data_IF_497642649535
#
_entry.id   IF_497642649535
#
_cell.length_a   1.000
_cell.length_b   1.000
_cell.length_c   1.000
_cell.angle_alpha   90.00
_cell.angle_beta   90.00
_cell.angle_gamma   90.00
#
_symmetry.space_group_name_H-M   'P 1'
#
loop_
_entity.id
_entity.type
_entity.pdbx_description
1 polymer ?
#
# COMPACT_ATOMS: atom_id res chain seq x y z
N UNK A 1 -9.06 -9.23 -13.51
CA UNK A 1 -8.30 -10.37 -13.14
C UNK A 1 -7.17 -10.07 -12.65
N UNK A 2 -6.59 -10.11 -11.74
CA UNK A 2 -5.05 -9.83 -11.20
C UNK A 2 -4.13 -10.76 -11.68
N UNK A 3 -2.68 -10.46 -12.71
CA UNK A 3 -2.45 -11.06 -13.44
C UNK A 3 -0.75 -11.38 -12.67
N UNK A 4 -0.71 -10.46 -11.94
CA UNK A 4 0.60 -10.35 -10.91
C UNK A 4 0.19 -10.39 -9.58
N UNK A 5 0.27 -11.09 -8.99
CA UNK A 5 -0.54 -10.90 -7.41
C UNK A 5 0.55 -10.45 -6.61
N UNK A 6 0.24 -10.36 -5.96
CA UNK A 6 1.45 -10.16 -3.73
C UNK A 6 1.98 -11.21 -3.92
N UNK A 7 3.23 -11.29 -3.71
CA UNK A 7 3.98 -12.91 -3.54
C UNK A 7 3.18 -13.23 -1.67
N UNK A 8 3.18 -14.66 -1.89
CA UNK A 8 2.43 -15.32 -0.29
C UNK A 8 3.12 -14.33 0.58
N UNK A 9 4.51 -14.66 0.28
CA UNK A 9 5.42 -14.22 2.22
C UNK A 9 5.36 -12.44 2.02
N UNK A 10 4.66 -12.11 1.01
CA UNK A 10 4.64 -10.42 1.32
C UNK A 10 3.06 -10.14 2.10
N UNK A 11 2.26 -11.16 1.98
CA UNK A 11 1.27 -11.05 2.30
C UNK A 11 1.14 -11.83 3.53
N UNK A 12 2.09 -12.57 4.08
CA UNK A 12 1.91 -13.55 5.35
C UNK A 12 3.09 -12.36 6.25
N UNK A 13 4.33 -11.59 5.54
CA UNK A 13 4.69 -10.65 6.61
C UNK A 13 3.51 -9.39 6.85
N UNK A 14 2.36 -8.84 6.05
CA UNK A 14 1.71 -8.23 6.05
C UNK A 14 0.55 -8.36 7.17
N UNK A 15 0.15 -9.95 7.13
CA UNK A 15 -0.89 -10.28 8.17
C UNK A 15 0.21 -10.56 9.28
N UNK A 16 1.38 -10.82 9.73
CA UNK A 16 2.16 -10.58 10.83
C UNK A 16 2.65 -9.42 11.11
N UNK A 17 1.85 -8.35 10.34
CA UNK A 17 2.31 -6.91 11.18
C UNK A 17 3.86 -7.22 11.58
N UNK A 18 4.88 -7.73 10.33
CA UNK A 18 6.56 -7.71 10.30
C UNK A 18 6.94 -6.44 9.37
N UNK A 19 5.92 -6.23 8.21
CA UNK A 19 6.10 -4.99 7.14
C UNK A 19 6.54 -3.78 7.52
N UNK A 20 7.69 -3.45 7.16
CA UNK A 20 7.48 -1.52 6.93
C UNK A 20 6.66 -1.01 6.89
N UNK A 21 6.27 0.14 7.18
CA UNK A 21 4.59 0.75 6.98
C UNK A 21 4.82 1.29 5.09
N UNK A 22 5.62 0.99 4.28
CA UNK A 22 5.71 1.39 2.78
C UNK A 22 5.19 0.15 2.16
N UNK A 23 5.98 -0.95 2.58
CA UNK A 23 5.12 -2.29 1.66
C UNK A 23 3.64 -2.78 2.36
N UNK A 24 3.97 -2.63 3.49
CA UNK A 24 2.51 -2.77 4.41
C UNK A 24 1.36 -2.09 3.24
N UNK A 25 1.42 -0.56 3.06
CA UNK A 25 0.99 0.36 2.58
C UNK A 25 -0.13 -0.10 1.16
N UNK A 26 1.23 -1.01 0.54
CA UNK A 26 1.28 -0.87 -0.94
C UNK A 26 0.24 -2.46 -0.58
N UNK A 27 0.63 -2.98 0.12
CA UNK A 27 -0.25 -4.62 0.32
C UNK A 27 -1.92 -4.14 0.51
N UNK A 28 -2.35 -3.16 1.45
CA UNK A 28 -3.01 -2.72 2.15
C UNK A 28 -4.14 -1.89 0.82
N UNK A 29 -2.95 -2.01 -0.21
CA UNK A 29 -4.03 -0.75 -0.96
C UNK A 29 -3.87 -2.21 -2.29
N UNK A 30 -3.47 -2.82 -2.54
CA UNK A 30 -3.52 -3.98 -3.40
C UNK A 30 -4.56 -4.88 -2.86
N UNK A 31 -5.27 -5.42 -1.79
CA UNK A 31 -5.92 -5.54 -1.10
C UNK A 31 -7.72 -4.84 -1.73
N UNK A 32 -7.49 -3.51 -2.31
CA UNK A 32 -9.07 -3.25 -2.96
C UNK A 32 -9.07 -3.68 -4.43
N UNK A 33 -8.11 -4.32 -4.83
CA UNK A 33 -7.99 -4.88 -6.26
C UNK A 33 -8.46 -6.39 -6.29
N UNK A 34 -7.88 -6.92 -5.58
CA UNK A 34 -7.93 -8.51 -5.64
C UNK A 34 -8.38 -8.98 -4.49
N UNK A 35 -9.70 -10.00 -4.95
CA UNK A 35 -10.63 -10.50 -3.71
C UNK A 35 -9.87 -12.38 -3.48
N UNK A 36 -8.65 -12.43 -4.33
CA UNK A 36 -8.29 -13.82 -3.87
C UNK A 36 -7.13 -13.64 -2.79
N UNK A 37 -6.03 -12.26 -2.95
CA UNK A 37 -5.37 -11.46 -1.64
C UNK A 37 -6.26 -11.33 -0.55
N UNK A 38 -7.61 -11.04 -0.67
CA UNK A 38 -8.33 -10.74 0.88
C UNK A 38 -8.48 -12.27 1.20
N UNK A 39 -8.85 -13.09 -0.17
CA UNK A 39 -9.33 -14.12 0.70
C UNK A 39 -7.73 -14.97 1.62
N UNK A 40 -6.25 -14.64 0.97
CA UNK A 40 -5.53 -15.14 1.52
C UNK A 40 -5.11 -14.39 2.42
N UNK A 41 -5.49 -13.53 3.23
CA UNK A 41 -5.27 -12.43 4.07
C UNK A 41 -6.00 -13.04 5.29
N UNK A 42 -7.10 -13.39 4.90
CA UNK A 42 -8.75 -13.86 5.88
C UNK A 42 -8.37 -14.99 6.29
N UNK A 43 -7.18 -16.13 5.42
CA UNK A 43 -7.13 -17.29 6.04
C UNK A 43 -6.01 -17.04 6.70
N UNK A 44 -5.20 -16.33 6.71
CA UNK A 44 -3.60 -15.90 7.05
C UNK A 44 -4.55 -15.73 8.55
N UNK A 45 -5.13 -14.13 8.76
CA UNK A 45 -6.04 -13.86 10.07
C UNK A 45 -6.31 -15.26 10.69
N UNK A 46 -6.97 -16.20 10.08
CA UNK A 46 -7.71 -16.92 10.85
C UNK A 46 -6.90 -18.02 11.36
N UNK A 47 -5.73 -18.17 10.96
CA UNK A 47 -4.85 -19.43 11.93
C UNK A 47 -4.12 -18.69 12.78
N UNK A 48 -3.62 -17.38 12.29
CA UNK A 48 -3.37 -15.77 13.80
C UNK A 48 -4.02 -15.97 14.62
N UNK A 49 -5.39 -15.97 14.80
CA UNK A 49 -6.59 -16.04 15.70
C UNK A 49 -6.56 -16.81 16.27
N UNK A 50 -6.70 -18.44 15.77
CA UNK A 50 -6.31 -19.73 16.41
C UNK A 50 -5.30 -19.61 17.08
N UNK A 51 -4.46 -19.05 16.91
CA UNK A 51 -3.18 -19.06 17.53
C UNK A 51 -2.82 -18.13 19.19
N UNK A 52 -3.54 -16.87 18.53
CA UNK A 52 -3.72 -16.13 19.56
C UNK A 52 -4.63 -16.67 21.15
N UNK A 53 -6.50 -17.37 20.29
CA UNK A 53 -7.19 -18.11 20.80
C UNK A 53 -6.33 -19.08 22.04
N UNK A 54 -5.04 -19.92 21.39
CA UNK A 54 -4.58 -21.01 22.48
C UNK A 54 -3.64 -20.00 23.05
N UNK A 55 -3.40 -18.90 23.28
CA UNK A 55 -2.26 -18.56 23.80
C UNK A 55 -2.97 -18.35 25.59
N UNK A 56 -2.22 -18.58 26.70
CA UNK A 56 -2.19 -18.65 27.77
C UNK A 56 -2.97 -17.00 28.21
N UNK A 57 -3.74 -16.96 29.20
CA UNK A 57 -4.62 -15.66 29.31
C UNK A 57 -3.69 -15.21 30.23
N UNK A 58 -3.76 -13.65 29.91
CA UNK A 58 -2.83 -12.63 31.14
C UNK A 58 -3.78 -12.01 32.09
N UNK A 59 -3.11 -12.02 33.17
CA UNK A 59 -4.46 -11.30 33.69
C UNK A 59 -4.25 -9.39 33.67
N UNK A 60 -5.50 -8.90 33.39
CA UNK A 60 -5.52 -7.51 33.42
C UNK A 60 -5.85 -7.22 34.97
N UNK A 61 -5.88 -5.96 35.35
CA UNK A 61 -6.29 -4.85 36.39
C UNK A 61 -7.83 -4.97 36.33
N UNK A 62 -8.61 -5.50 37.99
CA UNK A 62 -9.68 -5.78 38.07
C UNK A 62 -10.51 -4.98 37.43
N UNK A 63 -9.94 -3.54 37.08
CA UNK A 63 -10.83 -2.20 36.81
C UNK A 63 -11.04 -1.97 35.33
N UNK A 64 -10.01 -2.57 34.47
CA UNK A 64 -9.61 -2.83 33.13
C UNK A 64 -10.88 -2.93 32.38
N UNK A 65 -12.07 -3.48 32.55
CA UNK A 65 -13.10 -3.73 31.57
C UNK A 65 -14.31 -2.02 32.05
N UNK A 66 -14.28 -1.97 33.45
CA UNK A 66 -14.75 -0.62 33.80
C UNK A 66 -14.57 0.74 33.25
N UNK A 67 -12.73 0.78 33.09
CA UNK A 67 -12.34 2.10 32.47
C UNK A 67 -12.64 1.78 31.24
N UNK A 68 -12.54 0.43 30.07
CA UNK A 68 -12.65 0.50 28.86
C UNK A 68 -14.30 0.79 28.32
N UNK A 69 -15.15 0.03 29.18
CA UNK A 69 -16.75 0.56 29.00
C UNK A 69 -17.03 1.89 29.37
N UNK A 70 -15.95 2.82 29.99
CA UNK A 70 -16.67 4.21 30.81
C UNK A 70 -16.08 5.38 29.42
N UNK A 71 -15.05 4.89 28.75
CA UNK A 71 -14.43 5.48 27.71
C UNK A 71 -15.41 5.21 26.45
N UNK A 72 -16.22 3.87 26.62
CA UNK A 72 -17.53 3.94 25.73
C UNK A 72 -18.46 4.86 25.61
N UNK A 73 -18.90 4.78 26.95
CA UNK A 73 -20.28 5.60 27.81
C UNK A 73 -20.06 7.18 27.86
N UNK A 74 -18.21 7.40 28.03
CA UNK A 74 -18.29 9.01 27.83
C UNK A 74 -18.18 9.56 26.08
N UNK A 75 -18.64 8.85 25.36
CA UNK A 75 -18.99 9.14 23.91
C UNK A 75 -17.74 10.65 24.29
N UNK A 76 -16.57 10.09 23.50
CA UNK A 76 -15.74 11.44 23.76
C UNK A 76 -15.96 11.95 21.73
N UNK A 77 -16.33 12.57 21.40
CA UNK A 77 -16.29 13.52 20.56
C UNK A 77 -15.44 12.87 19.48
N UNK A 78 -15.52 12.54 18.59
CA UNK A 78 -15.38 11.32 17.83
C UNK A 78 -14.17 12.10 16.55
N UNK A 79 -13.14 11.70 16.92
CA UNK A 79 -12.07 12.26 16.14
C UNK A 79 -12.81 13.11 14.99
N UNK A 80 -11.89 13.86 14.64
CA UNK A 80 -12.47 14.58 13.20
C UNK A 80 -12.21 13.56 12.04
N UNK A 81 -13.50 13.43 11.60
CA UNK A 81 -13.34 12.17 9.89
C UNK A 81 -12.41 12.61 9.57
N UNK A 82 -11.35 11.37 9.25
CA UNK A 82 -10.53 11.31 8.06
C UNK A 82 -10.84 11.47 6.98
N UNK A 83 -11.21 13.16 6.67
CA UNK A 83 -11.85 13.04 5.38
C UNK A 83 -11.20 12.79 4.36
N UNK A 84 -11.41 12.01 3.13
CA UNK A 84 -10.34 12.20 2.10
C UNK A 84 -9.80 13.88 1.65
N UNK A 85 -8.91 14.14 1.57
CA UNK A 85 -8.45 15.16 1.13
C UNK A 85 -8.69 15.91 -0.05
N UNK A 86 -9.87 16.05 -0.50
CA UNK A 86 -11.09 16.40 -1.38
C UNK A 86 -9.70 16.74 -2.58
N UNK A 87 -9.06 17.89 -2.72
CA UNK A 87 -8.01 18.63 -3.23
C UNK A 87 -7.19 17.35 -3.81
N UNK A 88 -6.25 16.29 -3.04
CA UNK A 88 -5.70 15.49 -3.11
C UNK A 88 -6.19 14.24 -4.20
N UNK A 89 -7.77 14.37 -4.24
CA UNK A 89 -8.13 12.83 -4.65
C UNK A 89 -8.78 13.47 -5.76
N UNK A 90 -8.76 14.96 -6.29
CA UNK A 90 -8.64 15.82 -7.55
C UNK A 90 -7.89 15.55 -8.72
N UNK A 91 -6.50 15.49 -7.55
CA UNK A 91 -5.25 15.39 -8.43
C UNK A 91 -4.52 13.99 -8.81
N UNK A 92 -5.11 13.14 -8.13
CA UNK A 92 -4.47 11.58 -8.08
C UNK A 92 -5.72 10.94 -8.80
N UNK A 93 -6.74 11.23 -8.71
CA UNK A 93 -8.17 10.52 -9.05
C UNK A 93 -8.70 10.18 -8.07
N UNK A 94 -10.33 10.34 -8.19
CA UNK A 94 -11.00 8.71 -7.41
C UNK A 94 -10.92 7.63 -7.52
N UNK A 95 -10.39 7.26 -8.07
CA UNK A 95 -9.80 5.51 -8.50
C UNK A 95 -9.36 4.91 -7.28
N UNK A 96 -8.88 5.64 -6.12
CA UNK A 96 -7.18 5.58 -5.92
C UNK A 96 -7.73 4.35 -4.76
N UNK A 97 -7.26 3.61 -4.33
CA UNK A 97 -7.47 2.52 -2.70
C UNK A 97 -7.50 3.55 -1.57
N UNK A 98 -8.48 3.09 -0.60
CA UNK A 98 -8.54 4.11 0.55
C UNK A 98 -7.53 4.02 0.94
N UNK A 99 -6.43 2.81 1.47
CA UNK A 99 -5.52 2.95 2.24
C UNK A 99 -4.39 3.47 1.80
N UNK A 100 -4.24 4.15 0.99
CA UNK A 100 -3.51 5.30 -0.07
C UNK A 100 -3.98 6.55 0.41
N UNK A 101 -5.32 6.88 0.37
CA UNK A 101 -5.91 7.81 0.37
C UNK A 101 -5.55 9.01 1.86
N UNK A 102 -5.61 8.34 3.05
CA UNK A 102 -4.93 8.94 4.22
C UNK A 102 -3.18 9.40 4.00
N UNK A 103 -2.49 8.78 3.14
CA UNK A 103 -1.28 9.56 2.96
C UNK A 103 -1.27 10.56 2.27
N UNK A 104 -2.22 10.81 1.32
CA UNK A 104 -1.95 11.75 0.51
C UNK A 104 -1.79 12.78 1.32
N UNK A 105 -1.12 13.89 0.75
CA UNK A 105 -0.73 15.14 1.27
C UNK A 105 -1.60 16.60 1.09
N UNK A 106 -2.10 17.38 2.33
CA UNK A 106 -2.82 18.34 1.71
C UNK A 106 -2.29 19.21 1.24
N UNK A 107 -3.09 19.98 -0.25
CA UNK A 107 -2.22 20.81 -1.03
C UNK A 107 -1.88 19.76 -2.26
N UNK A 108 -1.53 18.62 -2.13
CA UNK A 108 -0.42 17.37 -2.80
C UNK A 108 -0.70 17.96 -4.42
N UNK A 109 0.27 18.01 -5.10
CA UNK A 109 0.15 18.25 -6.16
C UNK A 109 1.77 17.97 -6.81
N UNK A 110 1.44 17.21 -8.17
CA UNK A 110 3.08 16.69 -9.20
C UNK A 110 3.81 17.28 -9.10
N UNK A 111 4.73 16.80 -8.59
CA UNK A 111 6.27 17.26 -8.64
C UNK A 111 7.00 16.77 -10.29
N UNK A 112 7.34 17.35 -10.82
CA UNK A 112 8.42 16.79 -11.70
C UNK A 112 9.97 15.97 -10.94
N UNK A 113 9.94 15.17 -11.27
CA UNK A 113 10.93 14.20 -10.87
C UNK A 113 12.21 14.28 -12.35
N UNK A 114 13.37 13.65 -12.29
CA UNK A 114 13.99 12.96 -12.88
C UNK A 114 13.99 12.05 -13.49
N UNK A 115 14.09 12.11 -14.69
CA UNK A 115 13.06 11.03 -15.77
C UNK A 115 12.38 11.14 -16.21
N UNK A 116 12.04 12.40 -16.26
CA UNK A 116 10.30 12.68 -17.25
C UNK A 116 9.00 12.16 -16.61
N UNK A 117 9.06 11.63 -15.05
CA UNK A 117 7.73 11.57 -14.73
C UNK A 117 7.68 12.45 -13.75
N UNK A 118 6.23 12.97 -13.57
CA UNK A 118 5.82 13.03 -12.12
C UNK A 118 5.78 12.71 -10.74
N UNK A 119 5.59 13.01 -9.48
CA UNK A 119 5.39 12.28 -8.17
C UNK A 119 5.01 12.95 -7.31
N UNK A 120 4.16 12.27 -6.38
CA UNK A 120 3.83 12.71 -5.15
C UNK A 120 4.64 11.74 -3.89
N UNK A 121 5.09 12.74 -2.99
CA UNK A 121 5.38 11.84 -1.62
C UNK A 121 4.79 11.51 -0.75
N UNK A 122 4.99 10.36 -0.21
CA UNK A 122 3.50 9.92 0.85
C UNK A 122 4.80 10.00 1.87
N UNK A 123 3.87 10.61 3.13
CA UNK A 123 4.74 10.68 4.24
C UNK A 123 4.51 9.26 4.63
N UNK A 124 5.80 8.54 5.37
CA UNK A 124 5.69 7.63 5.91
C UNK A 124 5.83 7.90 7.76
N UNK A 125 5.62 7.79 8.76
CA UNK A 125 6.15 7.52 9.85
C UNK A 125 7.00 6.67 10.39
N UNK A 126 7.52 5.75 9.62
CA UNK A 126 9.39 5.19 9.34
C UNK A 126 9.61 5.66 8.09
N UNK A 127 10.93 6.23 8.58
CA UNK A 127 12.03 6.36 7.56
C UNK A 127 12.40 4.92 6.92
N UNK A 128 12.24 3.56 6.98
CA UNK A 128 12.90 2.90 6.79
C UNK A 128 12.61 2.77 5.26
N UNK A 129 11.44 2.86 4.33
CA UNK A 129 11.16 3.13 2.61
C UNK A 129 10.58 4.47 2.74
N UNK A 130 10.96 5.04 1.37
CA UNK A 130 10.52 6.01 0.30
C UNK A 130 8.98 5.58 0.01
N UNK A 131 8.18 6.23 0.09
CA UNK A 131 6.52 6.09 -0.96
C UNK A 131 6.02 7.31 -1.76
N UNK A 132 6.01 6.71 -3.33
CA UNK A 132 5.72 8.14 -3.98
C UNK A 132 4.56 7.13 -4.61
N UNK A 133 3.79 8.12 -4.93
CA UNK A 133 2.76 7.52 -6.09
C UNK A 133 3.54 8.72 -7.68
N UNK A 134 3.44 7.83 -8.76
CA UNK A 134 4.51 8.18 -9.59
C UNK A 134 3.17 8.40 -10.49
N UNK A 135 3.29 9.33 -11.25
CA UNK A 135 2.78 9.15 -12.38
C UNK A 135 3.82 9.72 -14.26
N UNK A 136 3.48 8.51 -15.49
CA UNK A 136 4.32 8.60 -16.57
C UNK A 136 3.68 8.71 -17.56
N UNK A 137 3.80 9.34 -18.63
CA UNK A 137 3.21 9.44 -19.30
C UNK A 137 2.97 8.31 -20.43
N UNK A 138 2.57 7.84 -21.11
CA UNK A 138 2.46 7.11 -22.40
C UNK A 138 3.71 6.58 -23.29
N UNK A 139 4.40 5.38 -22.97
CA UNK A 139 5.34 5.33 -23.89
C UNK A 139 6.42 5.93 -23.27
N UNK A 140 6.58 6.54 -22.34
CA UNK A 140 7.82 7.24 -21.64
C UNK A 140 7.95 5.85 -20.23
N UNK A 141 9.36 6.43 -20.68
CA UNK A 141 9.96 5.15 -19.17
C UNK A 141 10.92 5.79 -18.82
N UNK A 142 11.81 5.03 -17.85
CA UNK A 142 13.28 4.74 -16.82
C UNK A 142 14.09 4.29 -17.72
N UNK A 143 15.30 5.05 -17.75
CA UNK A 143 16.61 4.22 -18.14
C UNK A 143 16.64 2.85 -17.03
N UNK A 144 17.71 1.90 -17.78
CA UNK A 144 17.82 0.49 -17.34
C UNK A 144 18.38 1.01 -15.56
N UNK A 145 18.10 0.06 -14.80
CA UNK A 145 18.37 0.84 -13.49
C UNK A 145 18.52 -0.94 -12.29
N UNK A 146 18.88 -0.45 -11.29
CA UNK A 146 19.01 -1.62 -10.52
C UNK A 146 19.04 -0.60 -9.09
N UNK A 147 18.60 -1.31 -8.09
CA UNK A 147 18.23 -1.43 -6.96
C UNK A 147 18.86 -1.14 -5.63
N UNK A 148 19.23 -0.05 -4.68
CA UNK A 148 19.90 -0.67 -3.04
C UNK A 148 19.11 -1.48 -2.16
N UNK A 149 17.83 -1.44 -2.69
CA UNK A 149 17.11 -2.54 -1.72
C UNK A 149 16.30 -2.96 -2.27
N UNK A 150 15.03 -3.14 -1.77
CA UNK A 150 13.92 -3.65 -2.68
C UNK A 150 13.00 -2.91 -2.70
N UNK A 151 12.63 -2.96 -4.00
CA UNK A 151 11.20 -1.68 -4.83
C UNK A 151 9.67 -2.73 -4.84
N UNK A 152 8.87 -2.19 -4.66
CA UNK A 152 7.32 -2.53 -4.63
C UNK A 152 6.98 -1.53 -5.34
N UNK A 153 6.31 -2.30 -6.63
CA UNK A 153 5.84 -1.27 -7.02
C UNK A 153 3.97 -1.74 -7.55
N UNK A 154 3.08 -0.79 -7.31
CA UNK A 154 1.83 -1.36 -7.54
C UNK A 154 1.25 -0.51 -8.70
N UNK A 155 0.26 -1.22 -9.78
CA UNK A 155 -0.20 -0.11 -10.96
C UNK A 155 -1.77 0.23 -10.05
N UNK A 156 -1.66 1.57 -10.08
CA UNK A 156 -2.99 2.12 -9.89
C UNK A 156 -4.16 2.15 -10.96
N UNK A 157 -3.18 2.47 -11.95
CA UNK A 157 -4.12 3.29 -13.42
C UNK A 157 -3.14 2.73 -14.60
N UNK A 158 -3.45 2.40 -15.76
CA UNK A 158 -2.68 2.19 -16.82
C UNK A 158 -2.32 0.69 -16.66
N UNK A 159 -0.87 0.82 -16.76
CA UNK A 159 -0.05 -0.44 -17.19
C UNK A 159 1.46 -0.32 -17.45
N UNK A 160 2.38 -0.91 -17.20
CA UNK A 160 3.65 -0.89 -17.53
C UNK A 160 4.55 -2.11 -17.69
N UNK A 161 5.52 -2.20 -18.63
CA UNK A 161 6.72 -2.98 -18.98
C UNK A 161 7.63 -2.67 -18.47
N UNK A 162 8.78 -3.94 -17.75
CA UNK A 162 9.88 -3.13 -17.71
C UNK A 162 10.93 -4.28 -17.86
N UNK A 163 10.78 -5.29 -19.31
CA UNK A 163 11.15 -6.35 -19.46
C UNK A 163 11.31 -7.90 -19.31
N UNK A 164 10.84 -7.75 -17.92
CA UNK A 164 10.38 -9.24 -16.92
C UNK A 164 9.23 -9.14 -17.32
N UNK A 165 8.37 -8.57 -17.57
CA UNK A 165 6.82 -9.06 -17.50
C UNK A 165 5.87 -7.73 -17.82
N UNK A 166 4.70 -7.82 -18.16
CA UNK A 166 3.35 -6.48 -18.18
C UNK A 166 2.47 -6.55 -16.67
N UNK A 167 2.72 -5.42 -16.53
CA UNK A 167 2.15 -4.96 -15.35
C UNK A 167 0.51 -4.35 -15.48
N UNK A 168 -0.54 -4.61 -14.82
CA UNK A 168 -1.72 -3.89 -15.58
C UNK A 168 -2.28 -3.34 -14.10
N UNK A 169 -3.33 -2.84 -14.16
CA UNK A 169 -4.40 -2.19 -12.70
C UNK A 169 -4.38 -3.21 -11.85
N UNK A 170 -3.82 -3.16 -10.61
CA UNK A 170 -3.68 -3.95 -9.49
C UNK A 170 -2.72 -4.71 -9.52
N UNK A 171 -1.69 -4.85 -10.48
CA UNK A 171 -0.91 -5.72 -10.33
C UNK A 171 0.23 -5.32 -9.77
N UNK A 172 0.98 -6.21 -8.94
CA UNK A 172 2.71 -5.85 -8.22
C UNK A 172 3.91 -5.90 -9.07
N UNK A 173 4.44 -5.26 -8.75
CA UNK A 173 5.88 -5.59 -9.51
C UNK A 173 6.93 -5.40 -8.00
N UNK A 174 7.92 -6.59 -8.00
CA UNK A 174 8.78 -6.89 -6.69
C UNK A 174 10.40 -6.54 -7.69
N UNK A 175 11.01 -5.62 -7.34
CA UNK A 175 12.68 -5.86 -7.63
C UNK A 175 13.41 -5.60 -6.63
N UNK A 176 14.07 -6.35 -6.38
CA UNK A 176 14.90 -6.83 -5.33
C UNK A 176 16.66 -6.35 -5.66
N UNK A 177 17.87 -6.02 -5.24
CA UNK A 177 19.35 -5.63 -6.09
C UNK A 177 19.44 -6.79 -7.19
N UNK A 178 19.19 -8.00 -6.96
CA UNK A 178 19.43 -8.42 -8.24
C UNK A 178 18.78 -8.42 -9.98
N UNK A 179 17.91 -8.11 -9.50
CA UNK A 179 16.88 -7.32 -10.49
C UNK A 179 17.47 -5.78 -11.39
N UNK A 180 17.76 -6.36 -12.40
CA UNK A 180 17.93 -4.66 -12.96
C UNK A 180 16.94 -4.51 -14.49
N UNK A 181 16.24 -3.70 -14.32
CA UNK A 181 14.72 -3.93 -15.00
C UNK A 181 14.66 -2.23 -15.67
N UNK A 182 14.01 -1.81 -16.91
CA UNK A 182 13.65 -0.83 -17.94
C UNK A 182 11.73 -0.83 -18.04
N UNK A 183 11.42 0.03 -16.91
CA UNK A 183 10.12 0.30 -16.57
C UNK A 183 9.64 1.09 -17.98
N UNK A 184 8.61 1.43 -18.70
CA UNK A 184 8.08 1.74 -19.55
C UNK A 184 6.26 1.55 -19.60
N UNK A 185 5.91 3.16 -19.43
CA UNK A 185 4.58 2.75 -19.47
C UNK A 185 3.88 2.43 -20.30
N UNK A 186 2.63 1.73 -20.67
CA UNK A 186 1.98 1.26 -21.96
C UNK A 186 1.57 2.22 -22.73
N UNK A 187 1.59 2.01 -23.40
CA UNK A 187 1.03 3.43 -24.74
C UNK A 187 -0.71 3.49 -24.36
N UNK A 188 -1.03 2.72 -23.71
CA UNK A 188 -2.67 2.71 -24.09
C UNK A 188 -3.22 3.46 -23.14
N UNK A 189 -2.79 4.03 -21.94
CA UNK A 189 -3.52 4.66 -21.03
C UNK A 189 -2.31 5.62 -19.74
N UNK A 190 -2.15 7.04 -19.80
CA UNK A 190 -1.41 7.20 -18.79
C UNK A 190 -1.76 7.07 -17.11
#
# INVERSE_FOLDING_TARGET
>A
MIRNPAPSELLLDYTSGTLAEGPALLVASHLAYSEEARADVAALEAVAGDMLASMPAEALPDDALARALARIDAEPAPPPPIRPKDDAMRVVGTAIPAPLRRYLPEGAHWQAALGGFEEIELPLGDNSYRATVIRMAAGHGLPAHRHTGSEYTLVLAGGFSDGHGRFDRGDICVADPSVEHKPVADHDQP
#
